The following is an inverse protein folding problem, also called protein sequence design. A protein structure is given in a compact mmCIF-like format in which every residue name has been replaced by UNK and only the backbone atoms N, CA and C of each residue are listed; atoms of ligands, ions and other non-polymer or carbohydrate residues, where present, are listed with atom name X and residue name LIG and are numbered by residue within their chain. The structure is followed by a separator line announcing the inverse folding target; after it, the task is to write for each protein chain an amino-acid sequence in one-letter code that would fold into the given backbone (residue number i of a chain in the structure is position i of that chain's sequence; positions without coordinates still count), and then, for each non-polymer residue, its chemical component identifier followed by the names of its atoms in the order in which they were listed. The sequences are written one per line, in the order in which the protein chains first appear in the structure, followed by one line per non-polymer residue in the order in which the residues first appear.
data_IF_838161146302
#
_entry.id   IF_838161146302
#
_cell.length_a   1.000
_cell.length_b   1.000
_cell.length_c   1.000
_cell.angle_alpha   90.00
_cell.angle_beta   90.00
_cell.angle_gamma   90.00
#
_symmetry.space_group_name_H-M   'P 1'
#
loop_
_entity.id
_entity.type
_entity.pdbx_description
1 polymer ?
#
# COMPACT_ATOMS: atom_id res chain seq x y z
N UNK A 1 1.90 -7.15 15.52
CA UNK A 1 0.00 -7.24 15.79
C UNK A 1 -0.28 -6.35 14.79
N UNK A 2 -0.18 -4.66 15.71
CA UNK A 2 -0.46 -3.59 14.80
C UNK A 2 0.32 -3.56 13.64
N UNK A 3 1.47 -3.56 13.20
CA UNK A 3 1.98 -3.60 12.26
C UNK A 3 1.72 -4.42 10.73
N UNK A 4 0.63 -5.71 11.63
CA UNK A 4 -0.29 -6.30 10.26
C UNK A 4 -1.15 -5.18 9.60
N UNK A 5 -1.82 -4.79 10.52
CA UNK A 5 -2.66 -3.60 10.28
C UNK A 5 -2.66 -2.96 9.37
N UNK A 6 -1.50 -1.90 9.22
CA UNK A 6 -1.16 -1.23 8.04
C UNK A 6 -0.86 -1.97 6.60
N UNK A 7 -0.48 -3.71 6.96
CA UNK A 7 -0.69 -4.21 5.33
C UNK A 7 -1.56 -4.29 4.84
N UNK A 8 -2.41 -4.67 5.79
CA UNK A 8 -3.76 -4.83 5.79
C UNK A 8 -4.72 -3.84 4.93
N UNK A 9 -4.66 -2.94 5.37
CA UNK A 9 -5.14 -1.81 4.67
C UNK A 9 -4.49 -0.92 3.28
N UNK A 10 -3.34 -1.36 3.15
CA UNK A 10 -2.58 -0.92 1.96
C UNK A 10 -3.09 -1.12 0.59
N UNK A 11 -3.82 -2.37 0.22
CA UNK A 11 -4.71 -2.57 -1.02
C UNK A 11 -5.77 -1.82 -0.96
N UNK A 12 -6.47 -1.60 0.56
CA UNK A 12 -7.80 -1.01 0.16
C UNK A 12 -7.35 0.44 -0.19
N UNK A 13 -6.10 0.88 0.37
CA UNK A 13 -5.73 2.50 0.39
C UNK A 13 -5.09 2.93 -1.18
N UNK A 14 -4.51 1.67 -1.76
CA UNK A 14 -4.33 2.10 -3.04
C UNK A 14 -5.70 2.17 -3.86
N UNK A 15 -6.31 1.52 -3.85
CA UNK A 15 -7.84 1.32 -4.57
C UNK A 15 -8.53 2.65 -4.82
N UNK A 16 -8.41 3.25 -3.49
CA UNK A 16 -8.90 5.08 -3.36
C UNK A 16 -8.05 5.96 -3.99
N UNK A 17 -6.75 5.71 -4.01
CA UNK A 17 -5.77 6.11 -4.64
C UNK A 17 -6.07 6.20 -6.32
N UNK A 18 -6.16 5.23 -6.62
CA UNK A 18 -6.22 4.73 -8.16
C UNK A 18 -7.36 5.56 -8.52
N UNK A 19 -8.83 5.61 -7.56
CA UNK A 19 -9.54 5.81 -8.15
C UNK A 19 -9.84 7.53 -7.84
N UNK A 20 -8.51 8.24 -7.62
CA UNK A 20 -8.43 9.87 -7.74
C UNK A 20 -8.10 10.10 -6.55
N UNK A 21 -8.03 9.22 -5.73
CA UNK A 21 -7.81 9.93 -4.31
C UNK A 21 -6.39 9.99 -3.38
N UNK A 22 -5.19 10.70 -4.60
CA UNK A 22 -3.94 11.23 -4.25
C UNK A 22 -3.68 11.37 -2.97
N UNK A 23 -4.82 12.03 -1.99
CA UNK A 23 -4.53 12.49 -0.81
C UNK A 23 -3.91 11.35 0.12
N UNK A 24 -4.25 10.37 -0.29
CA UNK A 24 -3.51 9.12 0.57
C UNK A 24 -2.12 8.91 0.13
N UNK A 25 -1.59 9.14 -0.88
CA UNK A 25 -0.01 9.03 -0.85
C UNK A 25 0.63 9.03 0.04
N UNK A 26 0.82 10.04 0.85
CA UNK A 26 1.81 10.00 2.07
C UNK A 26 1.29 9.03 2.91
N UNK A 27 0.05 8.61 3.16
CA UNK A 27 -0.42 7.77 4.20
C UNK A 27 0.38 6.09 3.60
N UNK A 28 0.28 6.04 2.14
CA UNK A 28 0.88 4.74 1.84
C UNK A 28 2.06 4.60 1.73
N UNK A 29 3.01 5.71 1.83
CA UNK A 29 4.54 5.85 1.71
C UNK A 29 4.65 5.50 3.08
N UNK A 30 3.87 6.53 4.43
CA UNK A 30 4.28 5.62 5.68
C UNK A 30 4.33 4.48 5.94
N UNK A 31 3.07 3.79 5.37
CA UNK A 31 2.76 2.65 5.73
C UNK A 31 3.80 1.23 5.36
N UNK A 32 3.96 1.58 4.22
CA UNK A 32 4.81 0.70 3.06
C UNK A 32 6.15 0.75 3.85
N UNK A 33 6.37 1.97 4.35
CA UNK A 33 7.90 2.14 4.58
C UNK A 33 8.83 2.58 3.50
N UNK A 34 7.94 2.80 2.28
CA UNK A 34 9.13 3.14 0.96
C UNK A 34 8.99 5.21 0.61
N UNK A 35 10.00 5.25 1.42
CA UNK A 35 10.24 6.65 0.43
C UNK A 35 10.35 6.80 -0.87
N UNK A 36 10.34 6.21 -1.64
CA UNK A 36 10.72 6.57 -3.03
C UNK A 36 9.38 6.37 -4.12
N UNK A 37 8.31 6.01 -2.84
CA UNK A 37 7.20 6.19 -4.03
C UNK A 37 6.83 8.01 -3.54
N UNK A 38 6.50 8.38 -5.29
CA UNK A 38 5.97 9.41 -5.43
C UNK A 38 4.64 9.65 -6.07
N UNK A 39 4.24 8.68 -6.91
CA UNK A 39 2.98 8.97 -7.48
C UNK A 39 1.84 7.58 -7.37
N UNK A 40 0.72 7.86 -7.50
CA UNK A 40 -0.11 6.61 -7.30
C UNK A 40 0.23 5.53 -8.37
N UNK A 41 0.72 5.25 -9.70
CA UNK A 41 1.61 4.75 -10.26
C UNK A 41 2.73 4.02 -9.19
N UNK A 42 3.53 4.86 -8.89
CA UNK A 42 4.93 3.84 -8.36
C UNK A 42 4.24 3.28 -6.66
N UNK A 43 2.79 3.59 -6.51
CA UNK A 43 2.69 2.50 -5.16
C UNK A 43 2.32 1.42 -5.69
N UNK A 44 1.17 1.47 -6.73
CA UNK A 44 0.77 0.26 -7.33
C UNK A 44 1.98 -0.75 -8.46
N UNK A 45 3.26 -0.32 -8.64
CA UNK A 45 4.12 -0.83 -9.26
C UNK A 45 4.92 -2.03 -7.69
N UNK A 46 5.06 -0.66 -6.52
CA UNK A 46 5.65 -1.30 -5.50
C UNK A 46 4.77 -2.44 -4.97
N UNK A 47 3.58 -2.33 -4.72
CA UNK A 47 2.12 -3.15 -4.10
C UNK A 47 2.50 -4.82 -4.82
N UNK A 48 2.58 -4.47 -6.37
CA UNK A 48 2.31 -5.37 -7.15
C UNK A 48 3.98 -6.28 -6.89
N UNK A 49 4.84 -5.85 -6.60
CA UNK A 49 6.07 -6.53 -6.60
C UNK A 49 6.24 -7.25 -4.67
N UNK A 50 5.63 -6.81 -3.89
CA UNK A 50 5.59 -7.19 -2.80
C UNK A 50 4.75 -7.83 -1.85
N UNK A 51 3.44 -7.74 -2.77
CA UNK A 51 2.17 -8.14 -2.44
C UNK A 51 2.08 -9.95 -1.90
N UNK A 52 2.91 -10.59 -2.63
CA UNK A 52 2.97 -11.53 -2.73
C UNK A 52 3.77 -12.45 -1.09
N UNK A 53 4.76 -10.98 -0.60
CA UNK A 53 4.91 -11.59 0.49
C UNK A 53 3.93 -11.33 1.96
N UNK A 54 3.48 -10.70 1.24
CA UNK A 54 2.16 -10.67 2.85
C UNK A 54 0.67 -11.54 2.50
N UNK A 55 0.82 -12.17 1.36
CA UNK A 55 0.21 -12.86 0.93
C UNK A 55 -0.69 -13.68 1.97
N UNK A 56 0.03 -14.58 2.88
CA UNK A 56 -0.28 -15.02 4.17
C UNK A 56 -0.77 -13.92 5.09
N UNK A 57 -0.53 -13.08 5.67
CA UNK A 57 -1.42 -11.90 6.13
C UNK A 57 -2.61 -11.84 5.77
N UNK A 58 -2.46 -11.60 4.11
CA UNK A 58 -3.62 -10.98 4.46
C UNK A 58 -4.96 -12.14 3.31
N UNK A 59 -4.38 -13.65 2.90
CA UNK A 59 -5.16 -14.23 2.99
C UNK A 59 -5.15 -15.34 3.79
N UNK A 60 -6.05 -14.74 4.75
CA UNK A 60 -6.41 -15.96 5.92
C UNK A 60 -7.49 -16.77 6.15
#
# INVERSE_FOLDING_TARGET
MLQNMGIIILPDILEKMEGGDESLLPMFVYLSGCNELKSVGDCRRWWDMHKAEYKEILDY
#
